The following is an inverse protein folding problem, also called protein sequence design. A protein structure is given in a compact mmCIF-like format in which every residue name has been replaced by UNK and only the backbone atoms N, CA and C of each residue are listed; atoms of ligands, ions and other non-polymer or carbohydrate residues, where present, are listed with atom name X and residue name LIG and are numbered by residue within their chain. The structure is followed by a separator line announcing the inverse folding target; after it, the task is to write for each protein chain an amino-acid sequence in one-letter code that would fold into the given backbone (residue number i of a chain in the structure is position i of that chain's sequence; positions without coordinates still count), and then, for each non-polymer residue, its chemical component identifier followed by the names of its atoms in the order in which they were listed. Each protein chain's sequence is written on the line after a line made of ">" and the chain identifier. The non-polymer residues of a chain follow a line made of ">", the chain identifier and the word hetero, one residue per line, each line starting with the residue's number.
data_IF_394034429408
#
_entry.id   IF_394034429408
#
_cell.length_a   1.000
_cell.length_b   1.000
_cell.length_c   1.000
_cell.angle_alpha   90.00
_cell.angle_beta   90.00
_cell.angle_gamma   90.00
#
_symmetry.space_group_name_H-M   'P 1'
#
loop_
_entity.id
_entity.type
_entity.pdbx_description
1 polymer ?
#
# COMPACT_ATOMS: atom_id res chain seq x y z
N UNK A 1 13.19 13.95 -7.28
CA UNK A 1 13.55 12.44 -6.99
C UNK A 1 12.06 11.82 -7.81
N UNK A 2 11.81 10.63 -8.51
CA UNK A 2 10.91 10.37 -9.13
C UNK A 2 9.81 9.89 -7.93
N UNK A 3 8.48 9.86 -8.09
CA UNK A 3 7.35 9.22 -7.44
C UNK A 3 6.89 7.72 -8.12
N UNK A 4 7.04 7.05 -6.93
CA UNK A 4 6.27 5.85 -6.47
C UNK A 4 4.83 5.20 -6.01
N UNK A 5 3.84 4.93 -6.40
CA UNK A 5 3.10 4.24 -6.09
C UNK A 5 2.96 2.79 -5.61
N UNK A 6 3.16 2.57 -3.71
CA UNK A 6 3.19 1.65 -3.68
C UNK A 6 1.79 0.84 -2.76
N UNK A 7 1.62 -0.17 -3.52
CA UNK A 7 -0.06 -1.04 -3.37
C UNK A 7 0.32 -1.92 -2.13
N UNK A 8 -0.61 -1.67 -0.76
CA UNK A 8 -0.31 -2.88 -0.06
C UNK A 8 -1.45 -3.96 -0.53
N UNK A 9 -0.71 -5.57 -0.86
CA UNK A 9 -2.04 -5.96 -0.78
C UNK A 9 -2.58 -7.25 0.22
N UNK A 10 -3.96 -7.68 0.09
CA UNK A 10 -4.32 -8.71 0.91
C UNK A 10 -4.85 -9.41 0.26
N UNK A 11 -5.32 -10.93 1.07
CA UNK A 11 -6.07 -11.71 0.35
C UNK A 11 -7.71 -11.40 0.31
N UNK A 12 -8.29 -11.06 -0.69
CA UNK A 12 -10.28 -10.81 -0.64
C UNK A 12 -10.12 -11.51 0.59
N UNK A 13 -11.32 -10.85 1.32
CA UNK A 13 -12.18 -11.54 2.76
C UNK A 13 -11.40 -11.93 3.75
N UNK A 14 -9.92 -12.11 3.65
CA UNK A 14 -9.18 -12.34 4.42
C UNK A 14 -8.84 -11.46 5.80
N UNK A 15 -8.85 -11.81 6.64
CA UNK A 15 -9.15 -10.80 7.80
C UNK A 15 -8.02 -11.11 8.96
N UNK A 16 -7.16 -10.57 9.36
CA UNK A 16 -6.24 -10.51 10.81
C UNK A 16 -7.45 -11.30 11.46
N UNK A 17 -6.48 -12.43 12.83
CA UNK A 17 -7.68 -12.57 13.88
C UNK A 17 -7.27 -11.07 14.56
N UNK A 18 -9.17 -10.99 15.21
CA UNK A 18 -9.15 -10.00 16.12
C UNK A 18 -8.31 -9.22 17.70
N UNK A 19 -7.07 -10.02 17.25
CA UNK A 19 -6.25 -9.63 18.72
C UNK A 19 -6.67 -8.32 18.52
N UNK A 20 -6.83 -7.03 19.77
CA UNK A 20 -6.23 -5.86 19.73
C UNK A 20 -5.51 -5.81 19.72
N UNK A 21 -4.94 -6.35 20.77
CA UNK A 21 -3.47 -6.08 21.30
C UNK A 21 -2.24 -6.34 19.49
N UNK A 22 -2.69 -6.89 19.00
CA UNK A 22 -1.41 -7.15 17.83
C UNK A 22 -1.81 -6.06 17.40
N UNK A 23 -3.00 -5.65 17.03
CA UNK A 23 -3.88 -4.56 15.81
C UNK A 23 -2.87 -3.30 16.35
N UNK A 24 -3.30 -2.91 17.77
CA UNK A 24 -2.65 -2.27 18.28
C UNK A 24 -1.52 -1.54 18.00
N UNK A 25 -0.19 -3.18 18.48
CA UNK A 25 0.94 -3.02 18.33
C UNK A 25 1.67 -2.60 16.66
N UNK A 26 0.82 -3.44 15.89
CA UNK A 26 0.71 -3.02 14.08
C UNK A 26 0.95 -2.13 13.93
N UNK A 27 -0.47 -1.21 14.13
CA UNK A 27 -0.79 0.73 13.99
C UNK A 27 0.70 0.87 14.90
N UNK A 28 1.10 0.84 15.92
CA UNK A 28 2.21 1.68 16.64
C UNK A 28 3.35 1.25 15.67
N UNK A 29 3.73 0.00 15.38
CA UNK A 29 4.92 0.05 14.11
C UNK A 29 5.01 0.91 12.72
N UNK A 30 3.39 0.67 11.88
CA UNK A 30 3.00 1.72 11.15
C UNK A 30 3.53 2.61 10.94
N UNK A 31 2.83 3.28 12.34
CA UNK A 31 2.80 4.80 12.30
C UNK A 31 4.65 5.29 12.56
N UNK A 32 5.35 4.87 13.20
CA UNK A 32 6.77 4.50 13.63
C UNK A 32 7.45 4.36 11.82
N UNK A 33 7.16 3.32 11.14
CA UNK A 33 7.46 3.33 9.81
C UNK A 33 7.13 5.08 8.65
N UNK A 34 6.15 5.29 8.94
CA UNK A 34 5.27 6.73 8.47
C UNK A 34 6.30 7.97 9.16
N UNK A 35 6.96 7.98 10.45
CA UNK A 35 7.67 8.89 10.65
C UNK A 35 9.28 8.80 10.63
N UNK A 36 9.69 7.50 10.53
CA UNK A 36 10.86 7.27 9.86
C UNK A 36 11.03 7.42 7.72
N UNK A 37 10.07 7.57 7.48
CA UNK A 37 10.17 7.85 6.05
C UNK A 37 9.56 9.19 5.75
N UNK A 38 9.27 9.94 6.66
CA UNK A 38 8.66 11.25 6.37
C UNK A 38 8.70 12.19 5.39
N UNK A 39 10.00 12.43 5.03
CA UNK A 39 10.69 13.11 4.19
C UNK A 39 10.17 12.12 2.70
N UNK A 40 9.74 11.35 2.48
CA UNK A 40 9.78 10.90 1.15
C UNK A 40 8.57 10.01 0.84
N UNK A 41 7.63 10.32 1.80
CA UNK A 41 6.20 10.44 2.03
C UNK A 41 5.71 11.58 0.84
N UNK A 42 4.99 11.41 0.10
CA UNK A 42 4.29 12.31 -1.01
C UNK A 42 3.05 12.32 -0.40
N UNK A 43 2.06 11.42 -0.14
CA UNK A 43 0.65 10.65 -0.01
C UNK A 43 0.90 9.75 1.03
N UNK A 44 0.33 10.04 2.31
CA UNK A 44 0.19 9.40 3.31
C UNK A 44 -0.45 7.47 2.97
N UNK A 45 -1.77 8.00 2.04
CA UNK A 45 -2.43 7.33 1.70
C UNK A 45 -3.72 6.44 2.52
N UNK A 46 -3.76 5.54 2.40
CA UNK A 46 -4.64 4.84 3.59
C UNK A 46 -5.24 3.44 2.93
N UNK A 47 -6.06 2.91 4.17
CA UNK A 47 -6.79 1.49 4.08
C UNK A 47 -7.75 1.77 2.65
N UNK A 48 -7.79 1.00 1.25
CA UNK A 48 -9.14 1.12 0.34
C UNK A 48 -10.33 -0.12 1.12
N UNK A 49 -11.38 0.29 0.53
CA UNK A 49 -12.33 -0.69 0.56
C UNK A 49 -12.73 -1.20 -0.33
N UNK A 50 -14.07 -1.67 -0.35
CA UNK A 50 -14.83 -2.81 -1.67
C UNK A 50 -14.58 -2.02 -3.15
N UNK A 51 -14.48 -2.43 -3.59
CA UNK A 51 -14.05 -2.29 -5.30
C UNK A 51 -15.66 -2.63 -6.08
N UNK A 52 -15.55 -1.58 -6.95
CA UNK A 52 -16.36 -1.40 -8.07
C UNK A 52 -15.42 -1.34 -9.36
N UNK A 53 -15.80 -2.22 -10.43
CA UNK A 53 -15.20 -2.00 -11.57
C UNK A 53 -16.02 -1.07 -12.48
N UNK A 54 -15.17 -0.29 -13.56
CA UNK A 54 -16.81 0.26 -14.50
C UNK A 54 -15.47 -0.04 -15.53
N UNK A 55 -16.50 -0.42 -16.66
CA UNK A 55 -16.22 -1.22 -17.80
C UNK A 55 -17.14 -0.69 -18.90
N UNK A 56 -16.91 -0.89 -20.34
CA UNK A 56 -17.67 -1.41 -21.27
C UNK A 56 -18.79 -1.68 -20.91
N UNK A 57 -18.84 -2.46 -20.04
CA UNK A 57 -20.08 -3.35 -19.84
C UNK A 57 -20.95 -2.77 -18.63
N UNK A 58 -20.42 -1.52 -18.16
CA UNK A 58 -21.14 -0.95 -16.65
C UNK A 58 -20.60 -1.26 -15.62
N UNK A 59 -20.97 -1.10 -14.22
CA UNK A 59 -20.44 -1.38 -13.31
C UNK A 59 -20.45 -2.82 -12.65
N UNK A 60 -19.89 -3.09 -11.98
CA UNK A 60 -19.42 -4.69 -11.33
C UNK A 60 -18.93 -4.18 -10.30
N UNK A 61 -19.65 -5.42 -8.64
CA UNK A 61 -18.65 -5.50 -7.79
C UNK A 61 -17.78 -6.08 -8.17
N UNK A 62 -16.50 -5.52 -8.23
CA UNK A 62 -15.92 -7.26 -7.93
C UNK A 62 -14.62 -7.20 -6.25
N UNK A 63 -13.84 -8.56 -6.52
CA UNK A 63 -12.79 -8.04 -5.83
C UNK A 63 -11.37 -8.48 -6.00
N UNK A 64 -10.06 -7.73 -5.52
CA UNK A 64 -9.23 -7.69 -5.98
C UNK A 64 -7.71 -7.49 -4.71
N UNK A 65 -6.66 -8.09 -4.96
CA UNK A 65 -5.95 -8.12 -3.22
C UNK A 65 -5.54 -6.66 -2.92
N UNK A 66 -5.52 -5.57 -3.27
CA UNK A 66 -5.49 -4.13 -3.46
C UNK A 66 -5.84 -4.13 -1.97
N UNK A 67 -5.39 -4.01 -0.77
CA UNK A 67 -6.02 -3.37 0.57
C UNK A 67 -5.52 -1.75 1.18
N UNK A 68 -4.75 -1.10 -0.01
CA UNK A 68 -4.34 0.08 0.44
C UNK A 68 -3.27 0.71 -0.19
N UNK A 69 -2.74 1.87 0.20
CA UNK A 69 -2.03 2.39 -0.76
C UNK A 69 -0.76 3.98 -0.02
N UNK A 70 0.29 3.98 -0.65
CA UNK A 70 0.86 4.57 -0.07
C UNK A 70 1.75 5.91 -1.41
N UNK A 71 2.03 6.76 -1.49
CA UNK A 71 2.69 7.22 -2.54
C UNK A 71 4.36 7.86 -2.35
N UNK A 72 5.41 7.60 -2.35
CA UNK A 72 6.75 8.09 -1.71
C UNK A 72 7.37 8.51 -2.97
N UNK A 73 8.67 9.50 -2.54
CA UNK A 73 9.56 9.59 -3.44
C UNK A 73 10.69 9.08 -3.62
N UNK A 74 11.39 8.13 -4.23
CA UNK A 74 13.08 8.32 -4.19
C UNK A 74 13.91 8.30 -5.38
N UNK A 75 15.09 7.84 -4.66
CA UNK A 75 16.12 7.95 -6.22
C UNK A 75 15.96 7.30 -7.31
N UNK A 76 15.74 6.13 -7.17
CA UNK A 76 15.06 5.51 -8.10
C UNK A 76 13.99 3.90 -7.65
N UNK A 77 13.63 3.22 -8.93
CA UNK A 77 12.60 2.20 -8.33
C UNK A 77 13.37 1.19 -7.07
N UNK A 78 14.34 0.88 -7.27
CA UNK A 78 14.96 -0.21 -5.95
C UNK A 78 15.13 0.59 -4.88
N UNK A 79 15.27 2.04 -4.56
CA UNK A 79 15.25 2.64 -3.45
C UNK A 79 13.90 2.48 -2.93
N UNK A 80 12.84 3.17 -3.72
CA UNK A 80 11.41 2.59 -3.44
C UNK A 80 11.16 1.53 -2.73
N UNK A 81 11.60 0.08 -3.61
CA UNK A 81 11.20 -0.70 -3.33
C UNK A 81 11.91 -1.05 -1.86
N UNK A 82 13.45 -0.81 -1.36
CA UNK A 82 13.65 -1.07 -0.51
C UNK A 82 13.23 -0.36 1.07
N UNK A 83 12.55 0.73 0.74
CA UNK A 83 11.75 1.25 1.78
C UNK A 83 10.72 0.73 2.23
N UNK A 84 9.99 -0.46 1.67
CA UNK A 84 9.45 -1.77 2.45
C UNK A 84 9.95 -2.60 2.57
N UNK A 85 10.93 -3.07 2.73
CA UNK A 85 11.64 -4.14 3.33
C UNK A 85 11.44 -3.97 4.86
N UNK A 86 10.76 -5.04 5.37
CA UNK A 86 10.44 -5.42 6.91
C UNK A 86 9.39 -4.57 7.43
N UNK A 87 8.33 -3.91 6.41
CA UNK A 87 7.32 -2.99 6.91
C UNK A 87 6.57 -3.94 7.42
N UNK A 88 5.25 -3.35 8.72
CA UNK A 88 4.70 -3.98 9.99
C UNK A 88 3.68 -4.63 8.57
N UNK A 89 3.00 -3.96 7.48
CA UNK A 89 1.99 -5.17 6.94
C UNK A 89 2.70 -6.43 6.78
N UNK A 90 3.65 -7.03 6.58
CA UNK A 90 3.90 -8.51 6.90
C UNK A 90 3.90 -9.31 7.67
N UNK A 91 3.74 -8.42 8.93
CA UNK A 91 3.50 -8.69 10.20
C UNK A 91 2.01 -8.94 10.48
N UNK A 92 1.36 -8.12 10.25
CA UNK A 92 -0.49 -8.00 10.25
C UNK A 92 -1.25 -8.85 9.04
N UNK A 93 -0.16 -9.09 7.73
CA UNK A 93 -0.78 -9.85 6.64
C UNK A 93 -0.16 -10.82 6.03
N UNK A 94 0.09 -11.89 6.88
CA UNK A 94 1.38 -13.04 6.11
C UNK A 94 0.88 -13.43 5.29
N UNK A 95 2.09 -13.68 4.21
CA UNK A 95 2.26 -13.75 3.03
C UNK A 95 1.81 -12.96 1.78
N UNK A 96 0.93 -11.83 1.96
CA UNK A 96 1.33 -10.72 1.44
C UNK A 96 2.06 -9.74 1.57
N UNK A 97 2.28 -8.52 0.71
CA UNK A 97 3.44 -7.88 -0.06
C UNK A 97 3.24 -6.03 -0.14
N UNK A 98 3.96 -5.63 -0.50
CA UNK A 98 3.95 -4.63 -0.88
C UNK A 98 4.35 -4.58 -2.62
N UNK A 99 3.45 -3.68 -3.48
CA UNK A 99 3.92 -3.64 -4.74
C UNK A 99 4.01 -2.29 -5.20
N UNK A 100 5.49 -1.74 -5.84
CA UNK A 100 5.84 -0.45 -6.12
C UNK A 100 5.70 -0.65 -7.56
N UNK A 101 5.38 0.54 -8.38
CA UNK A 101 5.35 1.00 -9.13
C UNK A 101 5.83 2.81 -9.73
N UNK A 102 6.45 2.86 -10.64
CA UNK A 102 6.47 4.16 -10.72
C UNK A 102 5.75 4.98 -11.30
N UNK A 103 5.36 6.34 -10.91
CA UNK A 103 4.42 7.02 -11.74
C UNK A 103 4.98 7.45 -12.30
N UNK A 104 4.65 7.16 -13.97
CA UNK A 104 5.02 7.73 -15.49
C UNK A 104 3.67 9.09 -15.87
N UNK A 105 5.20 10.11 -16.52
CA UNK A 105 3.91 11.04 -16.98
C UNK A 105 3.07 10.71 -17.89
N UNK A 106 1.76 11.63 -17.81
CA UNK A 106 1.08 11.39 -18.91
C UNK A 106 1.37 11.77 -20.52
N UNK A 107 1.54 10.85 -21.25
CA UNK A 107 2.02 10.91 -22.71
C UNK A 107 1.31 12.08 -23.37
N UNK A 108 1.91 13.18 -23.83
CA UNK A 108 1.95 14.46 -24.45
C UNK A 108 1.67 15.08 -23.57
N UNK A 109 1.08 15.26 -22.06
CA UNK A 109 1.06 16.03 -21.42
C UNK A 109 2.35 17.00 -20.78
#
# INVERSE_FOLDING_TARGET
>A
MAKFMAIYTGTPGARPDPDQAAIAKGMQAWGAWMARHADQIVDTGGPLGKTKKVSGDGIADVQNTIAGYVIVEADDHEAAARMFEDHPHFAIFPGDGVEVMPCLPIPGA
#
